data_IF_246608435117
#
_entry.id   IF_246608435117
#
_cell.length_a   1.000
_cell.length_b   1.000
_cell.length_c   1.000
_cell.angle_alpha   90.00
_cell.angle_beta   90.00
_cell.angle_gamma   90.00
#
_symmetry.space_group_name_H-M   'P 1'
#
loop_
_entity.id
_entity.type
_entity.pdbx_description
1 polymer ?
#
# COMPACT_ATOMS: atom_id res chain seq x y z
N UNK A 1 5.85 -6.87 51.16
CA UNK A 1 5.93 -6.03 50.20
C UNK A 1 4.68 -5.47 49.77
N UNK A 2 3.97 -4.75 50.31
CA UNK A 2 2.56 -4.56 49.64
C UNK A 2 2.56 -3.59 48.07
N UNK A 3 1.59 -4.41 47.24
CA UNK A 3 1.28 -3.68 45.76
C UNK A 3 0.95 -2.08 45.83
N UNK A 4 1.71 -1.43 45.14
CA UNK A 4 1.56 0.07 45.43
C UNK A 4 0.36 -0.33 43.90
N UNK A 5 -0.99 0.25 44.42
CA UNK A 5 -2.35 0.70 43.72
C UNK A 5 -1.90 1.81 42.68
N UNK A 6 -1.41 1.68 41.31
CA UNK A 6 -1.26 2.70 40.20
C UNK A 6 -2.29 3.44 40.07
N UNK A 7 -1.93 4.94 40.37
CA UNK A 7 -2.92 5.87 39.73
C UNK A 7 -3.50 6.01 39.03
N UNK A 8 -4.79 6.71 38.72
CA UNK A 8 -5.35 6.98 37.53
C UNK A 8 -5.07 7.67 36.68
N UNK A 9 -3.78 8.64 36.61
CA UNK A 9 -2.84 9.37 36.15
C UNK A 9 -1.84 8.50 35.16
N UNK A 10 -1.54 7.33 36.06
CA UNK A 10 0.05 7.04 35.82
C UNK A 10 -0.58 6.08 34.71
N UNK A 11 -2.17 5.43 34.68
CA UNK A 11 -2.79 4.85 33.54
C UNK A 11 -3.00 5.54 32.71
N UNK A 12 -3.49 6.57 32.54
CA UNK A 12 -3.68 7.66 31.41
C UNK A 12 -2.58 8.26 30.72
N UNK A 13 -1.37 8.38 31.24
CA UNK A 13 0.24 8.15 31.27
C UNK A 13 0.74 6.91 30.03
N UNK A 14 0.48 5.83 30.93
CA UNK A 14 0.58 4.42 29.98
C UNK A 14 -0.20 4.56 28.49
N UNK A 15 -1.38 4.39 28.85
CA UNK A 15 -2.43 4.65 27.90
C UNK A 15 -1.67 5.08 26.64
N UNK A 16 -0.78 6.69 26.95
CA UNK A 16 -0.81 7.69 25.82
C UNK A 16 0.36 7.13 25.14
N UNK A 17 1.50 6.68 25.53
CA UNK A 17 2.54 5.98 25.16
C UNK A 17 2.38 4.52 24.31
N UNK A 18 1.05 3.72 24.79
CA UNK A 18 0.65 2.85 23.85
C UNK A 18 -0.09 3.52 22.79
N UNK A 19 -0.83 4.35 22.39
CA UNK A 19 -1.34 5.11 21.58
C UNK A 19 -0.26 5.65 20.69
N UNK A 20 0.40 6.30 21.16
CA UNK A 20 1.81 6.54 20.17
C UNK A 20 2.46 5.66 19.60
N UNK A 21 2.48 4.24 20.54
CA UNK A 21 3.26 3.47 20.27
C UNK A 21 2.54 2.74 18.56
N UNK A 22 1.47 2.57 18.90
CA UNK A 22 0.48 2.24 18.28
C UNK A 22 0.36 2.83 16.91
N UNK A 23 0.78 4.18 16.91
CA UNK A 23 0.59 5.22 16.01
C UNK A 23 1.81 4.50 14.69
N UNK A 24 2.69 4.63 15.45
CA UNK A 24 4.34 4.82 14.70
C UNK A 24 4.02 3.31 14.08
N UNK A 25 3.41 2.11 14.80
CA UNK A 25 3.25 0.94 14.25
C UNK A 25 2.25 0.98 12.61
N UNK A 26 1.44 1.66 12.86
CA UNK A 26 0.25 1.78 11.47
C UNK A 26 0.78 2.38 10.72
N UNK A 27 1.67 3.88 11.22
CA UNK A 27 2.50 4.61 9.73
C UNK A 27 3.38 3.50 9.39
N UNK A 28 3.98 2.95 10.04
CA UNK A 28 4.84 1.97 9.49
C UNK A 28 4.64 0.51 8.56
N UNK A 29 3.44 0.01 9.04
CA UNK A 29 2.66 -0.55 8.32
C UNK A 29 1.63 -0.42 6.82
N UNK A 30 1.41 1.18 7.17
CA UNK A 30 0.62 2.03 5.86
C UNK A 30 2.32 2.61 4.88
N UNK A 31 3.36 2.45 5.39
CA UNK A 31 4.34 2.51 4.39
C UNK A 31 5.05 1.32 3.76
N UNK A 32 4.67 0.33 4.93
CA UNK A 32 5.11 -0.93 4.03
C UNK A 32 3.68 -1.44 2.63
N UNK A 33 3.30 -1.05 3.07
CA UNK A 33 1.46 -1.47 2.39
C UNK A 33 2.08 -0.84 0.94
N UNK A 34 2.07 0.51 1.15
CA UNK A 34 2.34 1.38 -0.21
C UNK A 34 3.03 1.03 -1.13
N UNK A 35 4.77 0.70 -0.35
CA UNK A 35 5.69 -0.24 -1.49
C UNK A 35 5.58 -1.66 -2.03
N UNK A 36 4.87 -2.14 -1.49
CA UNK A 36 4.28 -3.40 -1.82
C UNK A 36 3.13 -3.06 -3.12
N UNK A 37 1.91 -1.81 -2.75
CA UNK A 37 1.32 -1.38 -3.72
C UNK A 37 2.15 -0.90 -5.52
N UNK A 38 3.39 -0.53 -4.93
CA UNK A 38 4.24 0.45 -5.73
C UNK A 38 5.09 -0.12 -7.08
N UNK A 39 5.59 -1.68 -5.92
CA UNK A 39 6.05 -2.96 -6.49
C UNK A 39 5.38 -3.88 -7.27
N UNK A 40 4.19 -3.47 -7.13
CA UNK A 40 3.01 -4.53 -7.75
C UNK A 40 2.77 -4.37 -9.19
N UNK A 41 2.82 -2.73 -8.90
CA UNK A 41 2.51 -2.03 -10.34
C UNK A 41 3.67 -1.97 -11.23
N UNK A 42 4.92 -2.01 -10.64
CA UNK A 42 6.17 -2.04 -11.50
C UNK A 42 6.07 -3.19 -12.35
N UNK A 43 6.24 -4.80 -10.84
CA UNK A 43 5.88 -5.87 -11.80
C UNK A 43 5.29 -6.30 -13.02
N UNK A 44 3.86 -5.68 -12.86
CA UNK A 44 2.66 -6.11 -14.04
C UNK A 44 3.38 -4.89 -14.95
N UNK A 45 3.77 -3.53 -15.29
CA UNK A 45 4.22 -2.94 -15.86
C UNK A 45 5.80 -3.72 -16.97
N UNK A 46 6.38 -4.14 -16.11
CA UNK A 46 7.44 -4.97 -16.66
C UNK A 46 6.74 -5.93 -17.31
N UNK A 47 6.34 -7.08 -16.74
CA UNK A 47 5.36 -7.87 -17.67
C UNK A 47 4.39 -7.75 -19.00
N UNK A 48 4.15 -6.78 -18.98
CA UNK A 48 3.15 -6.18 -20.07
C UNK A 48 4.41 -5.81 -21.32
N UNK A 49 5.33 -4.95 -20.78
CA UNK A 49 6.56 -4.55 -21.64
C UNK A 49 6.93 -6.21 -22.54
N UNK A 50 7.29 -7.26 -21.29
CA UNK A 50 8.41 -8.30 -22.08
C UNK A 50 6.97 -8.61 -22.91
N UNK A 51 5.56 -9.22 -22.50
CA UNK A 51 4.83 -9.73 -23.46
C UNK A 51 4.78 -8.85 -24.65
N UNK A 52 5.10 -7.16 -24.86
CA UNK A 52 4.99 -6.64 -25.57
C UNK A 52 6.30 -6.95 -26.36
N UNK A 53 7.07 -6.84 -26.25
CA UNK A 53 8.81 -7.43 -26.79
C UNK A 53 8.50 -8.74 -27.79
N UNK A 54 7.81 -9.45 -26.86
CA UNK A 54 7.67 -10.69 -27.49
C UNK A 54 6.88 -10.92 -28.32
N UNK A 55 5.82 -10.09 -28.52
CA UNK A 55 4.59 -9.66 -29.63
C UNK A 55 4.67 -9.30 -31.16
N UNK A 56 4.02 -9.30 -31.73
CA UNK A 56 4.23 -9.10 -33.27
C UNK A 56 3.29 -7.87 -34.00
N UNK A 57 2.64 -7.79 -32.00
CA UNK A 57 1.82 -6.56 -32.10
C UNK A 57 2.34 -5.08 -32.08
N UNK A 58 1.68 -4.06 -32.90
CA UNK A 58 2.11 -2.60 -33.27
C UNK A 58 1.95 -2.11 -31.85
N UNK A 59 2.57 -0.80 -31.06
CA UNK A 59 2.26 -0.15 -30.19
C UNK A 59 0.84 0.48 -30.50
N UNK A 60 0.93 1.25 -31.29
CA UNK A 60 -0.66 1.31 -31.84
C UNK A 60 -2.16 0.55 -31.87
N UNK A 61 -1.86 -0.47 -31.68
CA UNK A 61 -2.98 -1.40 -31.89
C UNK A 61 -2.78 -1.83 -30.29
N UNK A 62 -2.13 -1.76 -29.74
CA UNK A 62 -2.22 -1.97 -28.18
C UNK A 62 -3.02 -0.99 -27.46
N UNK A 63 -2.37 0.02 -27.56
CA UNK A 63 -3.03 1.54 -27.50
C UNK A 63 -4.19 1.77 -27.79
N UNK A 64 -4.93 1.27 -28.98
CA UNK A 64 -6.19 1.79 -29.40
C UNK A 64 -7.08 0.71 -28.34
N UNK A 65 -6.28 -0.71 -28.39
CA UNK A 65 -7.11 -1.76 -27.73
C UNK A 65 -7.31 -1.30 -26.48
N UNK A 66 -6.45 -0.98 -25.42
CA UNK A 66 -6.39 -0.61 -24.02
C UNK A 66 -7.54 0.74 -23.53
N UNK A 67 -7.06 1.98 -24.58
CA UNK A 67 -8.52 2.86 -24.80
C UNK A 67 -10.04 2.62 -25.01
N UNK A 68 -10.18 1.45 -26.14
CA UNK A 68 -11.66 1.47 -26.12
C UNK A 68 -12.17 0.66 -25.03
N UNK A 69 -11.65 0.61 -24.14
CA UNK A 69 -12.67 -0.14 -22.81
C UNK A 69 -12.79 1.14 -22.57
N UNK A 70 -12.49 2.46 -22.04
CA UNK A 70 -13.16 3.57 -21.54
C UNK A 70 -14.17 4.04 -21.90
N UNK A 71 -14.23 4.48 -23.23
CA UNK A 71 -15.15 4.80 -24.03
C UNK A 71 -16.68 3.80 -24.01
N UNK A 72 -16.94 2.67 -23.59
CA UNK A 72 -17.89 1.46 -23.27
C UNK A 72 -18.54 1.57 -21.74
N UNK A 73 -17.96 2.48 -20.74
CA UNK A 73 -18.82 2.43 -19.56
C UNK A 73 -18.73 4.19 -19.45
N UNK A 74 -18.73 4.86 -19.87
CA UNK A 74 -19.31 6.61 -19.84
C UNK A 74 -20.65 6.99 -19.87
#
# INVERSE_FOLDING_TARGET
MGRRSISIDEKIARQKEVVSAMKDKYDLALNELNALMKKKRELQGKELLNAFENSSRSLDEILTFLNENNDRNS
#
